data_IF_441609814096
#
_entry.id   IF_441609814096
#
_cell.length_a   1.000
_cell.length_b   1.000
_cell.length_c   1.000
_cell.angle_alpha   90.00
_cell.angle_beta   90.00
_cell.angle_gamma   90.00
#
_symmetry.space_group_name_H-M   'P 1'
#
loop_
_entity.id
_entity.type
_entity.pdbx_description
1 polymer ?
#
# COMPACT_ATOMS: atom_id res chain seq x y z
N UNK A 1 0.94 13.90 3.63
CA UNK A 1 0.73 12.24 3.86
C UNK A 1 2.43 11.81 3.82
N UNK A 2 2.42 10.62 4.65
CA UNK A 2 3.59 9.88 5.01
C UNK A 2 3.97 8.98 3.81
N UNK A 3 5.40 9.04 2.98
CA UNK A 3 5.64 8.36 2.07
C UNK A 3 5.58 6.83 2.67
N UNK A 4 5.39 6.12 1.79
CA UNK A 4 5.72 4.69 3.30
C UNK A 4 7.40 4.33 2.11
N UNK A 5 7.81 4.33 1.03
CA UNK A 5 8.86 4.36 0.07
C UNK A 5 9.83 5.13 1.41
N UNK A 6 10.08 5.94 1.79
CA UNK A 6 11.02 6.71 2.52
C UNK A 6 10.68 7.33 3.43
N UNK A 7 9.90 7.21 4.47
CA UNK A 7 9.08 7.75 5.53
C UNK A 7 8.73 9.31 5.61
N UNK A 8 8.69 10.08 4.69
CA UNK A 8 8.60 11.16 4.26
C UNK A 8 7.56 12.03 4.44
N UNK A 9 7.25 13.04 4.94
CA UNK A 9 6.07 13.58 4.45
C UNK A 9 6.23 14.58 3.45
N UNK A 10 5.01 14.44 3.15
CA UNK A 10 4.97 15.22 1.25
C UNK A 10 3.19 15.63 1.31
N UNK A 11 2.84 16.41 0.47
CA UNK A 11 1.59 16.71 0.17
C UNK A 11 1.01 15.74 -0.64
N UNK A 12 -0.23 15.66 -0.52
CA UNK A 12 -1.55 14.89 -1.27
C UNK A 12 -1.24 14.77 -2.36
N UNK A 13 -1.03 15.97 -3.28
CA UNK A 13 -0.78 16.39 -4.51
C UNK A 13 0.42 15.51 -5.38
N UNK A 14 1.45 15.55 -4.46
CA UNK A 14 2.76 14.79 -5.06
C UNK A 14 2.68 13.01 -3.79
N UNK A 15 1.71 12.51 -3.88
CA UNK A 15 1.55 11.19 -3.64
C UNK A 15 0.70 10.47 -4.46
N UNK A 16 0.50 9.35 -4.79
CA UNK A 16 -0.37 8.58 -5.16
C UNK A 16 -0.80 7.33 -4.08
N UNK A 17 -1.63 7.20 -3.86
CA UNK A 17 -2.44 5.94 -3.08
C UNK A 17 -2.41 4.70 -4.08
N UNK A 18 -1.06 3.48 -3.51
CA UNK A 18 -1.47 2.50 -4.15
C UNK A 18 -1.61 1.21 -3.48
N UNK A 19 -2.16 -0.03 -3.95
CA UNK A 19 -2.37 -1.39 -3.23
C UNK A 19 -0.96 -2.19 -3.24
N UNK A 20 -1.52 -2.91 -2.43
CA UNK A 20 -0.10 -4.32 -2.67
C UNK A 20 -1.75 -5.39 -3.36
N UNK A 21 -1.21 -5.74 -4.82
CA UNK A 21 -1.82 -7.14 -4.98
C UNK A 21 -1.98 -7.92 -4.28
N UNK A 22 -1.08 -8.54 -3.59
CA UNK A 22 -1.44 -9.72 -2.68
C UNK A 22 -1.98 -9.53 -1.40
N UNK A 23 -1.68 -8.41 -0.55
CA UNK A 23 -1.88 -8.36 0.72
C UNK A 23 -3.47 -7.27 0.54
N UNK A 24 -3.47 -6.74 -0.78
CA UNK A 24 -5.03 -5.52 -0.52
C UNK A 24 -4.38 -4.68 0.64
N UNK A 25 -3.43 -4.25 1.12
CA UNK A 25 -2.64 -3.20 2.08
C UNK A 25 -2.54 -1.93 1.04
N UNK A 26 -3.53 -0.74 0.98
CA UNK A 26 -3.33 0.62 0.83
C UNK A 26 -2.21 1.30 1.39
N UNK A 27 -1.31 2.03 0.79
CA UNK A 27 -0.44 3.03 1.38
C UNK A 27 -0.08 3.93 0.44
N UNK A 28 0.34 5.66 1.19
CA UNK A 28 1.15 6.14 -0.14
C UNK A 28 2.59 6.28 -0.21
N UNK A 29 2.70 6.31 -1.74
CA UNK A 29 3.86 6.40 -2.13
C UNK A 29 3.90 8.34 -2.83
N UNK A 30 5.66 8.75 -2.66
CA UNK A 30 5.66 9.92 -3.87
C UNK A 30 5.31 9.26 -5.40
N UNK A 31 4.73 10.17 -5.61
CA UNK A 31 4.79 10.13 -7.67
C UNK A 31 6.20 10.24 -7.72
N UNK A 32 6.24 9.12 -8.99
CA UNK A 32 7.37 8.64 -9.73
C UNK A 32 8.08 10.08 -10.57
N UNK A 33 7.29 10.75 -10.48
CA UNK A 33 7.41 12.24 -11.23
C UNK A 33 8.30 13.15 -10.18
N UNK A 34 7.81 13.08 -8.89
CA UNK A 34 9.00 13.68 -7.62
C UNK A 34 9.68 13.16 -7.18
N UNK A 35 9.61 11.66 -7.34
CA UNK A 35 10.17 10.70 -6.39
C UNK A 35 10.62 9.33 -6.94
N UNK A 36 11.02 9.05 -8.00
CA UNK A 36 11.10 7.19 -8.53
C UNK A 36 11.27 6.27 -7.67
N UNK A 37 12.13 6.61 -6.79
CA UNK A 37 12.80 5.69 -5.86
C UNK A 37 12.42 5.18 -4.73
N UNK A 38 11.29 5.91 -4.42
CA UNK A 38 10.02 5.84 -3.51
C UNK A 38 9.04 4.26 -3.60
N UNK A 39 8.95 3.72 -4.96
CA UNK A 39 8.51 2.88 -5.70
C UNK A 39 9.60 2.09 -6.04
N UNK A 40 10.76 2.05 -6.20
CA UNK A 40 11.92 1.26 -6.65
C UNK A 40 12.39 0.07 -5.52
N UNK A 41 13.04 -1.21 -5.90
CA UNK A 41 13.43 -2.19 -5.89
C UNK A 41 12.79 -2.86 -4.56
N UNK A 42 13.04 -2.13 -3.21
CA UNK A 42 12.20 -2.30 -1.88
C UNK A 42 10.77 -2.42 -2.08
N UNK A 43 9.95 -1.80 -3.09
CA UNK A 43 8.55 -2.39 -3.51
C UNK A 43 8.50 -2.54 -4.19
N UNK A 44 8.93 -3.43 -5.60
CA UNK A 44 8.48 -3.48 -6.65
C UNK A 44 7.53 -3.18 -7.23
N UNK A 45 7.44 -1.83 -8.31
CA UNK A 45 5.84 -1.53 -8.95
C UNK A 45 5.05 -2.80 -9.21
N UNK A 46 5.26 -3.93 -9.72
CA UNK A 46 4.37 -4.85 -9.99
C UNK A 46 3.84 -5.48 -8.67
N UNK A 47 4.11 -5.03 -7.55
CA UNK A 47 3.59 -5.72 -6.37
C UNK A 47 2.42 -4.56 -6.07
N UNK A 48 2.28 -3.20 -6.77
CA UNK A 48 1.39 -2.22 -6.38
C UNK A 48 0.79 -1.43 -7.61
N UNK A 49 -0.04 -1.46 -7.35
CA UNK A 49 -1.42 -0.81 -8.50
C UNK A 49 -1.97 0.57 -7.64
N UNK A 50 -1.94 1.55 -8.92
CA UNK A 50 -2.55 2.93 -8.38
C UNK A 50 -4.03 2.66 -8.14
N UNK A 51 -4.45 3.37 -6.96
CA UNK A 51 -6.07 2.92 -6.85
C UNK A 51 -6.58 4.23 -6.21
N UNK A 52 -7.69 4.62 -6.08
CA UNK A 52 -8.63 6.17 -6.09
C UNK A 52 -7.99 6.52 -4.42
N UNK A 53 -7.63 8.06 -4.46
CA UNK A 53 -6.88 8.54 -3.40
C UNK A 53 -8.51 8.72 -1.71
N UNK A 54 -9.09 8.47 -2.83
CA UNK A 54 -10.53 8.72 -1.37
C UNK A 54 -10.84 7.33 -0.54
N UNK A 55 -10.17 5.93 -0.67
CA UNK A 55 -9.46 4.63 0.26
C UNK A 55 -9.29 5.38 1.35
N UNK A 56 -8.49 5.89 1.24
CA UNK A 56 -7.35 6.43 1.70
C UNK A 56 -6.55 5.06 2.31
N UNK A 57 -5.64 5.06 3.22
CA UNK A 57 -4.43 4.06 3.80
C UNK A 57 -5.29 2.73 4.58
N UNK A 58 -4.98 1.85 4.84
CA UNK A 58 -5.15 0.44 5.14
C UNK A 58 -5.20 1.30 6.79
N UNK A 59 -6.16 0.95 7.47
CA UNK A 59 -6.50 1.18 9.03
C UNK A 59 -6.00 -0.21 9.50
N UNK A 60 -5.51 -0.07 10.68
CA UNK A 60 -5.16 -0.98 11.86
C UNK A 60 -6.43 -2.37 11.99
N UNK A 61 -7.52 -2.36 11.96
CA UNK A 61 -9.01 -2.69 11.62
C UNK A 61 -8.70 -3.22 10.69
N UNK A 62 -8.85 -2.07 9.27
CA UNK A 62 -8.69 -3.22 8.23
C UNK A 62 -7.47 -4.31 8.00
N UNK A 63 -6.35 -3.73 8.61
CA UNK A 63 -5.18 -4.93 8.08
C UNK A 63 -5.72 -6.78 9.01
N UNK A 64 -6.03 -6.02 10.66
CA UNK A 64 -6.72 -6.93 11.67
C UNK A 64 -7.09 -8.40 11.07
N UNK A 65 -8.51 -7.40 9.74
CA UNK A 65 -9.77 -7.70 9.08
C UNK A 65 -8.87 -8.83 7.65
N UNK A 66 -8.24 -8.37 7.18
CA UNK A 66 -7.24 -8.90 6.10
C UNK A 66 -6.50 -9.79 6.83
N UNK A 67 -6.06 -9.81 7.91
CA UNK A 67 -4.63 -11.21 8.21
C UNK A 67 -5.22 -12.46 8.80
N UNK A 68 -7.21 -12.13 9.86
CA UNK A 68 -7.79 -12.93 9.95
C UNK A 68 -8.03 -13.60 8.50
N UNK A 69 -8.63 -13.02 7.52
CA UNK A 69 -9.13 -14.07 6.22
C UNK A 69 -8.17 -14.53 5.93
N UNK A 70 -6.86 -14.69 5.79
CA UNK A 70 -5.87 -15.06 5.28
C UNK A 70 -6.04 -16.61 5.81
N UNK A 71 -5.59 -16.23 7.51
CA UNK A 71 -5.62 -17.77 8.26
C UNK A 71 -6.44 -18.55 8.20
N UNK A 72 -7.82 -17.64 7.85
CA UNK A 72 -8.93 -18.98 7.87
C UNK A 72 -8.73 -19.00 6.45
N UNK A 73 -8.35 -19.00 5.51
CA UNK A 73 -8.41 -19.70 4.23
C UNK A 73 -7.33 -20.37 4.27
N UNK A 74 -6.50 -20.60 5.32
CA UNK A 74 -5.17 -21.56 5.47
C UNK A 74 -5.62 -23.06 6.10
N UNK A 75 -6.56 -22.73 7.04
CA UNK A 75 -7.71 -23.77 7.80
C UNK A 75 -8.35 -24.74 6.95
N UNK A 76 -9.41 -23.70 6.51
CA UNK A 76 -10.15 -24.50 5.40
C UNK A 76 -9.54 -25.42 3.99
N UNK A 77 -8.19 -25.70 4.12
CA UNK A 77 -7.64 -26.34 3.05
C UNK A 77 -7.13 -28.10 3.61
N UNK A 78 -7.54 -27.99 4.93
CA UNK A 78 -7.05 -29.34 5.01
C UNK A 78 -8.67 -30.42 5.22
#
# INVERSE_FOLDING_TARGET
MQCFGCGKFAKSEDCDLRRHRVSGVRRWFHKEEVKASCLSEHHKEEDWELVDPSLGETTYEEAMSIIHTVFHLKDNKN
#
